data_IF_544552631993
#
_entry.id   IF_544552631993
#
_cell.length_a   1.000
_cell.length_b   1.000
_cell.length_c   1.000
_cell.angle_alpha   90.00
_cell.angle_beta   90.00
_cell.angle_gamma   90.00
#
_symmetry.space_group_name_H-M   'P 1'
#
loop_
_entity.id
_entity.type
_entity.pdbx_description
1 polymer ?
#
# COMPACT_ATOMS: atom_id res chain seq x y z
N UNK A 1 7.82 4.35 -16.47
CA UNK A 1 6.94 4.66 -14.59
C UNK A 1 7.76 4.53 -13.70
N UNK A 2 6.96 5.40 -12.59
CA UNK A 2 7.69 5.24 -11.36
C UNK A 2 7.77 4.33 -10.67
N UNK A 3 6.97 3.10 -10.77
CA UNK A 3 7.61 1.42 -10.46
C UNK A 3 8.76 1.46 -10.53
N UNK A 4 9.23 1.55 -11.80
CA UNK A 4 10.68 1.11 -12.56
C UNK A 4 11.80 1.82 -11.64
N UNK A 5 11.57 2.99 -11.57
CA UNK A 5 12.60 3.77 -10.63
C UNK A 5 12.72 3.32 -9.00
N UNK A 6 11.45 3.17 -8.18
CA UNK A 6 11.64 2.71 -6.84
C UNK A 6 11.99 1.24 -6.94
N UNK A 7 11.81 0.29 -7.88
CA UNK A 7 12.34 -1.04 -8.19
C UNK A 7 13.94 -1.06 -8.00
N UNK A 8 14.81 0.23 -9.05
CA UNK A 8 15.61 0.31 -9.14
C UNK A 8 16.48 0.57 -8.19
N UNK A 9 16.04 1.44 -7.70
CA UNK A 9 16.58 2.27 -6.06
C UNK A 9 16.79 1.10 -4.75
N UNK A 10 16.02 -0.16 -4.96
CA UNK A 10 16.48 -0.85 -4.20
C UNK A 10 16.97 -2.25 -4.42
N UNK A 11 17.77 -1.87 -5.64
CA UNK A 11 18.48 -3.09 -6.34
C UNK A 11 17.75 -4.10 -7.13
N UNK A 12 16.41 -4.22 -7.03
CA UNK A 12 15.43 -5.19 -7.45
C UNK A 12 15.30 -5.43 -8.76
N UNK A 13 15.83 -7.01 -9.24
CA UNK A 13 15.44 -7.34 -10.40
C UNK A 13 13.87 -7.42 -11.08
N UNK A 14 14.13 -7.00 -12.10
CA UNK A 14 12.07 -6.95 -12.79
C UNK A 14 11.46 -8.42 -12.67
N UNK A 15 11.85 -9.44 -12.20
CA UNK A 15 11.82 -11.23 -12.22
C UNK A 15 10.93 -10.74 -11.11
N UNK A 16 12.04 -10.78 -10.05
CA UNK A 16 12.10 -10.69 -8.47
C UNK A 16 10.54 -9.56 -8.13
N UNK A 17 10.68 -8.86 -8.41
CA UNK A 17 9.34 -7.61 -8.56
C UNK A 17 8.35 -8.50 -8.74
N UNK A 18 8.16 -8.95 -9.99
CA UNK A 18 7.20 -9.82 -10.32
C UNK A 18 6.32 -10.86 -9.59
N UNK A 19 7.53 -11.99 -9.37
CA UNK A 19 7.10 -12.55 -8.58
C UNK A 19 6.49 -12.59 -7.04
N UNK A 20 7.34 -11.10 -6.88
CA UNK A 20 6.47 -10.61 -5.41
C UNK A 20 5.05 -10.04 -5.37
N UNK A 21 4.81 -9.28 -6.67
CA UNK A 21 3.32 -8.70 -6.91
C UNK A 21 2.64 -10.20 -7.35
N UNK A 22 3.28 -10.83 -7.55
CA UNK A 22 2.44 -12.08 -8.27
C UNK A 22 1.57 -12.03 -9.67
N UNK A 23 2.82 -11.48 -10.69
CA UNK A 23 1.96 -11.14 -11.59
C UNK A 23 3.42 -11.43 -12.97
N UNK A 24 2.98 -11.55 -14.10
CA UNK A 24 4.10 -11.91 -15.07
C UNK A 24 4.85 -11.12 -15.43
N UNK A 25 6.15 -11.40 -16.07
CA UNK A 25 6.89 -10.47 -15.60
C UNK A 25 6.92 -10.06 -17.49
N UNK A 26 6.02 -10.13 -18.07
CA UNK A 26 5.31 -9.39 -19.08
C UNK A 26 4.74 -8.36 -18.90
N UNK A 27 3.72 -8.77 -17.97
CA UNK A 27 2.86 -7.18 -17.35
C UNK A 27 3.60 -6.47 -16.30
N UNK A 28 4.26 -7.08 -16.04
CA UNK A 28 5.14 -6.04 -15.06
C UNK A 28 6.00 -5.14 -16.23
N UNK A 29 6.68 -5.40 -17.71
CA UNK A 29 7.32 -5.04 -18.04
C UNK A 29 6.09 -3.47 -18.67
N UNK A 30 5.43 -4.23 -19.33
CA UNK A 30 4.16 -3.16 -20.07
C UNK A 30 3.82 -1.93 -18.70
N UNK A 31 3.70 -2.72 -17.79
CA UNK A 31 3.60 -1.31 -16.32
C UNK A 31 4.20 -0.67 -16.10
N UNK A 32 5.88 -0.97 -16.61
CA UNK A 32 6.84 -0.38 -15.98
C UNK A 32 7.33 1.11 -17.60
N UNK A 33 7.03 0.42 -18.83
CA UNK A 33 6.92 1.19 -19.69
C UNK A 33 5.84 2.02 -20.12
N UNK A 34 4.91 1.98 -19.40
CA UNK A 34 3.90 2.94 -19.56
C UNK A 34 2.77 2.62 -20.42
N UNK A 35 3.17 1.11 -21.34
CA UNK A 35 2.24 -0.05 -21.89
C UNK A 35 0.62 -0.31 -21.33
N UNK A 36 0.50 -0.32 -19.95
CA UNK A 36 -0.64 -0.72 -19.27
C UNK A 36 -0.70 -0.39 -18.03
N UNK A 37 -1.63 -0.40 -17.14
CA UNK A 37 -2.17 0.37 -16.23
C UNK A 37 -1.98 -1.17 -15.70
N UNK A 38 -1.64 -0.94 -13.73
CA UNK A 38 -2.27 -2.02 -13.19
C UNK A 38 -3.79 -2.16 -12.76
N UNK A 39 -3.92 -3.45 -12.71
CA UNK A 39 -5.03 -3.90 -12.67
C UNK A 39 -5.34 -3.73 -10.88
N UNK A 40 -6.60 -3.62 -10.37
CA UNK A 40 -6.68 -3.55 -8.82
C UNK A 40 -6.54 -4.20 -7.65
N UNK A 41 -6.31 -5.52 -8.53
CA UNK A 41 -5.62 -6.74 -7.61
C UNK A 41 -3.90 -6.27 -7.93
N UNK A 42 -3.41 -6.03 -8.77
CA UNK A 42 -1.99 -5.33 -8.84
C UNK A 42 -1.74 -4.50 -8.27
N UNK A 43 -2.32 -3.19 -7.74
CA UNK A 43 -2.24 -2.40 -6.56
C UNK A 43 -2.57 -2.73 -5.54
N UNK A 44 -3.29 -3.38 -4.95
CA UNK A 44 -3.45 -4.16 -4.10
C UNK A 44 -2.38 -4.90 -3.22
N UNK A 45 -1.62 -6.05 -4.16
CA UNK A 45 -0.69 -6.58 -3.96
C UNK A 45 0.79 -5.96 -4.07
N UNK A 46 0.80 -4.37 -4.62
CA UNK A 46 2.03 -3.55 -4.43
C UNK A 46 2.15 -3.32 -2.93
N UNK A 47 0.61 -2.25 -2.48
CA UNK A 47 0.43 -1.76 -1.34
C UNK A 47 0.49 -2.97 -0.33
N UNK A 48 0.64 -4.23 -0.23
CA UNK A 48 0.45 -5.37 0.64
C UNK A 48 1.81 -5.67 0.87
N UNK A 49 2.82 -6.08 -0.68
CA UNK A 49 4.36 -6.79 -0.23
C UNK A 49 4.98 -5.53 -0.55
N UNK A 50 4.76 -4.44 -0.43
CA UNK A 50 6.04 -3.85 -0.89
C UNK A 50 6.02 -2.03 -0.10
N UNK A 51 6.79 -1.54 0.26
CA UNK A 51 6.76 0.15 0.60
C UNK A 51 6.67 1.37 -0.54
N UNK A 52 6.01 0.41 -1.83
CA UNK A 52 5.71 1.47 -2.69
C UNK A 52 4.22 1.83 -2.64
N UNK A 53 4.71 3.53 -2.56
CA UNK A 53 3.46 4.72 -2.64
C UNK A 53 2.46 4.14 -3.54
N UNK A 54 1.40 3.42 -3.84
CA UNK A 54 0.46 3.28 -5.29
C UNK A 54 0.03 4.64 -5.37
N UNK A 55 -0.43 5.66 -4.42
CA UNK A 55 -0.80 6.51 -4.90
C UNK A 55 0.00 7.95 -6.00
N UNK A 56 1.25 7.71 -5.72
CA UNK A 56 2.41 8.29 -6.20
C UNK A 56 2.62 7.52 -7.41
N UNK A 57 2.65 6.33 -7.77
CA UNK A 57 2.61 5.25 -9.23
C UNK A 57 1.90 6.27 -10.10
N UNK A 58 0.63 6.20 -9.66
CA UNK A 58 -0.84 6.67 -10.37
C UNK A 58 -0.69 7.72 -10.45
N UNK A 59 -0.57 8.68 -9.88
CA UNK A 59 -0.53 10.34 -10.22
C UNK A 59 0.47 10.86 -10.33
N UNK A 60 1.99 10.77 -9.90
CA UNK A 60 3.00 10.86 -10.20
C UNK A 60 3.36 12.35 -8.86
N UNK A 61 2.23 12.64 -7.83
CA UNK A 61 1.86 13.47 -6.67
C UNK A 61 2.88 13.11 -5.68
N UNK A 62 3.84 12.98 -5.34
CA UNK A 62 3.98 12.45 -3.58
C UNK A 62 2.60 13.10 -2.71
N UNK A 63 2.68 12.24 -2.08
CA UNK A 63 1.89 12.34 -1.23
C UNK A 63 1.88 13.79 -0.77
N UNK A 64 0.74 14.75 -0.75
CA UNK A 64 0.78 16.08 -0.18
C UNK A 64 -0.02 15.82 1.28
N UNK A 65 1.28 15.62 2.07
CA UNK A 65 1.42 15.59 3.54
C UNK A 65 0.18 14.80 3.59
N UNK A 66 -0.69 13.39 3.65
CA UNK A 66 -1.26 12.77 4.35
C UNK A 66 -0.85 13.25 5.73
N UNK A 67 -1.52 13.80 6.33
CA UNK A 67 -1.40 13.70 8.25
C UNK A 67 -1.54 12.38 8.43
N UNK A 68 -0.30 11.69 8.73
CA UNK A 68 0.07 10.54 8.53
C UNK A 68 -0.81 10.57 10.49
N UNK A 69 -2.54 10.07 9.94
CA UNK A 69 -3.12 9.73 11.62
C UNK A 69 -2.13 8.73 12.51
N UNK A 70 -1.68 9.02 13.23
CA UNK A 70 -0.95 8.21 13.93
C UNK A 70 -1.03 7.36 14.62
N UNK A 71 -0.39 6.10 14.12
CA UNK A 71 -1.50 4.20 14.30
C UNK A 71 -1.52 4.22 15.44
N UNK A 72 -1.12 4.74 16.72
CA UNK A 72 -1.43 5.18 18.13
C UNK A 72 -3.23 5.80 18.26
N UNK A 73 -3.66 6.34 16.91
CA UNK A 73 -5.04 6.94 17.33
C UNK A 73 -5.68 5.63 16.86
N UNK A 74 -5.80 4.92 16.39
CA UNK A 74 -6.21 3.34 15.63
C UNK A 74 -6.40 2.64 16.91
N UNK A 75 -5.08 2.41 17.67
CA UNK A 75 -5.32 1.46 19.08
C UNK A 75 -6.23 1.95 19.98
N UNK A 76 -6.21 3.59 20.67
CA UNK A 76 -7.26 4.31 21.06
C UNK A 76 -8.30 3.95 21.43
N UNK A 77 -8.69 3.59 19.87
CA UNK A 77 -10.31 3.47 19.81
C UNK A 77 -10.79 1.73 20.28
N UNK A 78 -9.65 0.87 19.61
CA UNK A 78 -10.15 -0.48 20.46
C UNK A 78 -10.30 -0.46 21.98
N UNK A 79 -9.36 0.36 22.84
CA UNK A 79 -9.29 0.25 24.17
C UNK A 79 -9.96 1.13 24.56
N UNK A 80 -10.99 2.12 23.90
CA UNK A 80 -12.34 2.79 24.60
C UNK A 80 -13.14 2.20 24.38
N UNK A 81 -13.50 1.58 23.19
CA UNK A 81 -14.66 0.54 23.03
C UNK A 81 -14.54 -0.70 24.45
N UNK A 82 -13.68 -1.51 24.98
CA UNK A 82 -13.91 -2.14 25.90
C UNK A 82 -14.65 -1.60 27.33
N UNK A 83 -13.90 -0.08 27.54
CA UNK A 83 -14.06 0.58 28.82
C UNK A 83 -15.33 1.70 28.70
N UNK A 84 -16.04 1.38 27.47
CA UNK A 84 -17.48 1.82 27.16
C UNK A 84 -18.36 1.02 27.37
N UNK A 85 -18.30 -0.38 26.87
CA UNK A 85 -19.21 -1.63 27.02
C UNK A 85 -18.88 -2.29 28.54
N UNK A 86 -17.40 -1.87 29.05
CA UNK A 86 -17.57 -2.66 30.79
C UNK A 86 -18.82 -2.03 31.61
N UNK A 87 -18.52 -0.18 31.14
CA UNK A 87 -19.61 0.38 31.98
C UNK A 87 -20.63 0.57 32.04
N UNK A 88 -21.41 0.06 30.87
CA UNK A 88 -23.01 -0.57 29.91
C UNK A 88 -23.47 -1.52 31.37
N UNK A 89 -22.43 -2.59 31.52
CA UNK A 89 -22.66 -3.73 31.96
C UNK A 89 -23.12 -3.51 33.41
N UNK A 90 -22.93 -2.07 34.12
CA UNK A 90 -22.82 -2.30 35.70
C UNK A 90 -24.07 -0.73 35.99
N UNK A 91 -24.56 -0.70 34.66
CA UNK A 91 -25.83 0.32 35.07
C UNK A 91 -27.43 -0.27 35.11
N UNK A 92 -27.08 -1.93 34.31
CA UNK A 92 -28.33 -2.99 33.93
C UNK A 92 -29.00 -3.75 35.03
#
# INVERSE_FOLDING_TARGET
>A
MRIRMWRKDRGLRANELARKLKISGGSLSEIENGKSFPSAPTLASMHLNTDLNVGYVLTGQAAKNLKKTPRTLLVEIDANIDHVVLKNRKNA
#
